data_IF_805801105561
#
_entry.id   IF_805801105561
#
_cell.length_a   1.000
_cell.length_b   1.000
_cell.length_c   1.000
_cell.angle_alpha   90.00
_cell.angle_beta   90.00
_cell.angle_gamma   90.00
#
_symmetry.space_group_name_H-M   'P 1'
#
loop_
_entity.id
_entity.type
_entity.pdbx_description
1 polymer ?
#
# COMPACT_ATOMS: atom_id res chain seq x y z
N UNK A 1 8.27 0.31 4.14
CA UNK A 1 9.32 0.38 2.82
C UNK A 1 8.33 -0.36 1.93
N UNK A 2 7.86 -0.11 0.61
CA UNK A 2 7.30 -0.95 -0.39
C UNK A 2 8.37 -1.91 -1.13
N UNK A 3 7.90 -3.39 -1.48
CA UNK A 3 9.13 -4.01 -2.04
C UNK A 3 7.97 -4.20 -3.56
N UNK A 4 6.57 -4.48 -3.81
CA UNK A 4 6.28 -4.66 -4.92
C UNK A 4 4.58 -4.68 -4.78
N UNK A 5 4.12 -3.88 -6.09
CA UNK A 5 2.69 -4.10 -6.22
C UNK A 5 2.26 -5.53 -6.83
N UNK A 6 1.60 -5.92 -6.29
CA UNK A 6 0.62 -7.48 -6.44
C UNK A 6 -0.26 -7.35 -7.59
N UNK A 7 -0.52 -7.57 -8.49
CA UNK A 7 -1.72 -7.88 -9.48
C UNK A 7 -1.27 -7.91 -10.92
N UNK A 8 -0.31 -7.20 -11.90
CA UNK A 8 0.24 -7.53 -12.97
C UNK A 8 1.73 -7.51 -13.29
N UNK A 9 2.18 -8.12 -14.15
CA UNK A 9 3.74 -7.61 -14.84
C UNK A 9 4.11 -6.34 -15.13
N UNK A 10 4.98 -5.74 -14.44
CA UNK A 10 5.27 -4.50 -14.29
C UNK A 10 4.77 -3.10 -14.08
N UNK A 11 3.73 -3.22 -12.80
CA UNK A 11 3.37 -2.16 -12.43
C UNK A 11 4.41 -1.31 -11.69
N UNK A 12 4.89 0.26 -12.68
CA UNK A 12 5.35 1.11 -11.61
C UNK A 12 5.17 1.73 -10.13
N UNK A 13 4.05 1.86 -10.48
CA UNK A 13 2.68 2.66 -9.69
C UNK A 13 1.72 1.83 -9.24
N UNK A 14 1.22 2.13 -7.36
CA UNK A 14 0.18 1.31 -6.96
C UNK A 14 -0.90 3.00 -6.48
N UNK A 15 -2.40 2.72 -6.70
CA UNK A 15 -3.27 3.62 -6.30
C UNK A 15 -4.15 3.13 -5.75
N UNK A 16 -4.95 3.56 -4.88
CA UNK A 16 -5.73 3.93 -4.14
C UNK A 16 -6.73 2.19 -4.45
N UNK A 17 -6.71 1.45 -3.60
CA UNK A 17 -7.28 -0.01 -3.65
C UNK A 17 -6.59 -0.99 -4.00
N UNK A 18 -5.04 -1.17 -4.46
CA UNK A 18 -4.52 -1.38 -4.88
C UNK A 18 -3.27 -2.52 -3.78
N UNK A 19 -3.50 -3.57 -3.99
CA UNK A 19 -2.57 -4.98 -2.90
C UNK A 19 -1.03 -4.82 -3.30
N UNK A 20 -0.12 -4.51 -2.01
CA UNK A 20 1.23 -3.99 -2.32
C UNK A 20 1.84 -4.92 -0.71
N UNK A 21 3.20 -5.63 -1.25
CA UNK A 21 4.19 -6.35 -0.56
C UNK A 21 4.58 -4.91 0.43
N UNK A 22 5.07 -5.14 1.01
CA UNK A 22 6.02 -3.63 2.44
C UNK A 22 6.88 -4.67 3.09
N UNK A 23 7.82 -4.12 3.70
CA UNK A 23 8.26 -4.64 5.28
C UNK A 23 7.83 -3.28 6.19
N UNK A 24 7.83 -3.96 7.13
CA UNK A 24 7.71 -3.31 8.54
C UNK A 24 8.77 -3.16 8.74
N UNK A 25 8.80 -1.47 9.37
CA UNK A 25 10.27 -0.71 9.30
C UNK A 25 10.02 -0.18 11.19
N UNK A 26 8.97 -0.58 11.57
CA UNK A 26 8.49 -0.05 13.43
C UNK A 26 7.33 -0.72 13.52
N UNK A 27 7.33 -1.20 14.73
CA UNK A 27 6.37 -1.88 15.57
C UNK A 27 6.53 -1.31 17.15
N UNK A 28 5.30 -1.76 17.68
CA UNK A 28 4.93 -0.81 18.58
C UNK A 28 4.81 -2.40 19.77
N UNK A 29 5.65 -2.23 20.69
CA UNK A 29 5.87 -3.39 21.86
C UNK A 29 4.22 -4.00 22.06
N UNK A 30 4.50 -5.13 22.35
CA UNK A 30 2.82 -5.91 22.66
C UNK A 30 2.48 -6.58 21.38
N UNK A 31 2.73 -5.53 20.06
CA UNK A 31 2.02 -6.28 19.25
C UNK A 31 2.29 -7.71 18.90
N UNK A 32 1.17 -8.67 18.08
CA UNK A 32 1.80 -9.57 17.24
C UNK A 32 2.93 -9.12 16.38
N UNK A 33 3.23 -8.51 15.79
CA UNK A 33 4.07 -8.55 14.24
C UNK A 33 5.35 -8.03 14.88
N UNK A 34 6.21 -8.54 13.75
CA UNK A 34 7.56 -8.50 14.06
C UNK A 34 8.29 -7.86 13.29
N UNK A 35 9.53 -6.74 13.45
CA UNK A 35 10.24 -5.97 12.85
C UNK A 35 10.99 -6.47 11.26
N UNK A 36 10.40 -5.93 10.46
CA UNK A 36 10.80 -7.04 8.87
C UNK A 36 10.31 -7.78 8.74
N UNK A 37 9.23 -8.05 8.91
CA UNK A 37 8.33 -9.11 8.44
C UNK A 37 7.73 -8.16 7.09
N UNK A 38 6.92 -9.36 6.47
CA UNK A 38 6.74 -8.94 5.26
C UNK A 38 5.41 -9.56 4.98
N UNK A 39 4.75 -8.82 4.67
CA UNK A 39 3.34 -8.22 4.71
C UNK A 39 2.26 -7.84 3.14
N UNK A 40 1.10 -8.57 3.28
CA UNK A 40 0.67 -7.71 2.31
C UNK A 40 -0.84 -7.00 2.65
N UNK A 41 -0.36 -5.52 2.47
CA UNK A 41 -1.20 -4.69 2.94
C UNK A 41 -2.29 -3.57 1.42
N UNK A 42 -3.37 -3.47 1.61
CA UNK A 42 -3.72 -2.26 1.18
C UNK A 42 -4.08 -0.73 1.21
N UNK A 43 -3.76 0.21 -0.29
CA UNK A 43 -3.78 1.27 -0.06
C UNK A 43 -4.60 2.04 0.20
N UNK A 44 -5.38 2.60 0.94
CA UNK A 44 -6.57 3.60 1.24
C UNK A 44 -6.80 4.66 1.04
N UNK A 45 -5.24 5.39 0.83
CA UNK A 45 -5.06 6.65 0.70
C UNK A 45 -3.74 6.81 0.26
N UNK A 46 -4.30 8.10 -0.28
CA UNK A 46 -2.84 8.56 -1.66
C UNK A 46 -2.53 10.23 -1.11
N UNK A 47 -1.62 11.26 -1.06
CA UNK A 47 -1.75 12.27 -1.41
C UNK A 47 -2.27 12.74 -2.13
N UNK A 48 -1.38 12.29 -3.78
CA UNK A 48 -1.94 11.84 -5.28
C UNK A 48 -3.73 12.42 -5.28
N UNK A 49 -4.11 13.29 -5.45
CA UNK A 49 -5.55 13.24 -6.46
C UNK A 49 -5.89 11.92 -6.78
N UNK A 50 -7.12 11.44 -6.42
CA UNK A 50 -7.61 10.57 -7.22
C UNK A 50 -9.25 11.45 -7.89
N UNK A 51 -9.55 10.90 -9.33
CA UNK A 51 -10.35 11.33 -10.09
C UNK A 51 -11.33 10.23 -10.01
N UNK A 52 -12.69 10.61 -9.27
CA UNK A 52 -14.11 9.60 -9.31
C UNK A 52 -14.23 9.46 -10.51
N UNK A 53 -15.04 8.69 -10.91
CA UNK A 53 -16.20 8.10 -12.12
C UNK A 53 -17.33 9.23 -12.26
N UNK A 54 -17.64 10.05 -10.82
CA UNK A 54 -18.47 11.13 -10.83
C UNK A 54 -17.70 12.65 -11.54
N UNK A 55 -16.34 12.92 -11.96
CA UNK A 55 -15.80 13.59 -11.86
C UNK A 55 -15.35 14.22 -11.27
N UNK A 56 -15.75 13.93 -9.73
CA UNK A 56 -15.38 14.62 -8.20
C UNK A 56 -13.36 14.09 -8.01
N UNK A 57 -12.48 15.57 -7.51
CA UNK A 57 -11.22 14.71 -7.41
C UNK A 57 -11.48 15.04 -5.97
N UNK A 58 -10.73 13.93 -4.98
CA UNK A 58 -10.36 14.23 -3.57
C UNK A 58 -8.57 14.40 -3.69
#
# INVERSE_FOLDING_TARGET
>A
MCIRVIGASNYRYAHIGDVIVVVIKEVMPNTSLERSEVIKVVIVRTCKELKRDNWMII
#
